data_IF_352742015617
#
_entry.id   IF_352742015617
#
_cell.length_a   1.000
_cell.length_b   1.000
_cell.length_c   1.000
_cell.angle_alpha   90.00
_cell.angle_beta   90.00
_cell.angle_gamma   90.00
#
_symmetry.space_group_name_H-M   'P 1'
#
loop_
_entity.id
_entity.type
_entity.pdbx_description
1 polymer ?
#
# COMPACT_ATOMS: atom_id res chain seq x y z
N UNK A 1 -13.80 -7.21 -60.45
CA UNK A 1 -14.85 -5.92 -60.71
C UNK A 1 -15.09 -5.25 -59.48
N UNK A 2 -13.77 -4.15 -59.01
CA UNK A 2 -13.15 -3.06 -59.67
C UNK A 2 -11.66 -2.87 -58.65
N UNK A 3 -11.17 -3.16 -59.05
CA UNK A 3 -10.06 -1.75 -59.57
C UNK A 3 -9.72 -0.56 -59.11
N UNK A 4 -8.75 -0.22 -58.16
CA UNK A 4 -8.46 0.95 -58.69
C UNK A 4 -6.83 1.16 -56.71
N UNK A 5 -5.76 1.09 -56.92
CA UNK A 5 -5.07 1.51 -57.89
C UNK A 5 -4.30 2.78 -57.44
N UNK A 6 -3.11 2.66 -56.48
CA UNK A 6 -1.96 4.34 -56.73
C UNK A 6 -2.27 5.24 -55.35
N UNK A 7 -1.34 5.46 -54.43
CA UNK A 7 -0.55 6.61 -54.09
C UNK A 7 0.82 6.21 -53.73
N UNK A 8 1.65 6.18 -54.59
CA UNK A 8 3.37 6.58 -53.88
C UNK A 8 3.31 7.78 -53.80
N UNK A 9 3.99 8.15 -52.67
CA UNK A 9 4.62 9.96 -53.00
C UNK A 9 6.29 9.72 -51.96
N UNK A 10 7.10 9.65 -53.16
CA UNK A 10 8.34 9.71 -52.61
C UNK A 10 8.96 11.38 -52.38
N UNK A 11 9.07 11.54 -51.43
CA UNK A 11 9.65 13.15 -50.91
C UNK A 11 11.13 13.07 -51.18
N UNK A 12 11.75 13.50 -52.26
CA UNK A 12 12.43 13.86 -52.77
C UNK A 12 13.35 14.85 -51.71
N UNK A 13 13.94 15.05 -50.47
CA UNK A 13 14.46 16.42 -50.33
C UNK A 13 16.32 16.08 -50.28
N UNK A 14 16.87 17.14 -51.58
CA UNK A 14 17.34 18.43 -52.12
C UNK A 14 18.48 18.38 -51.07
N UNK A 15 19.87 18.01 -51.10
CA UNK A 15 21.13 18.35 -50.84
C UNK A 15 21.45 19.55 -50.98
N UNK A 16 20.90 20.33 -49.59
CA UNK A 16 21.77 21.80 -50.24
C UNK A 16 23.38 21.97 -49.62
N UNK A 17 24.00 22.05 -50.37
CA UNK A 17 25.58 22.41 -50.18
C UNK A 17 25.28 23.69 -49.47
N UNK A 18 25.76 23.97 -48.67
CA UNK A 18 25.89 24.93 -47.67
C UNK A 18 27.67 25.02 -47.48
N UNK A 19 28.29 26.20 -47.88
CA UNK A 19 29.59 26.27 -48.06
C UNK A 19 30.41 25.53 -46.86
N UNK A 20 31.70 25.26 -46.98
CA UNK A 20 32.85 25.13 -45.99
C UNK A 20 33.15 26.81 -45.75
N UNK A 21 32.79 26.87 -44.57
CA UNK A 21 33.66 27.97 -43.74
C UNK A 21 34.95 27.42 -43.37
N UNK A 22 36.37 28.02 -43.06
CA UNK A 22 37.58 27.51 -42.47
C UNK A 22 37.04 27.16 -40.75
N UNK A 23 36.86 25.75 -40.54
CA UNK A 23 37.37 25.59 -38.85
C UNK A 23 38.28 26.16 -38.56
N UNK A 24 38.19 27.26 -37.48
CA UNK A 24 39.61 27.53 -37.09
C UNK A 24 39.48 26.92 -35.53
N UNK A 25 40.66 26.12 -35.70
CA UNK A 25 40.69 24.94 -34.30
C UNK A 25 40.60 25.96 -32.79
N UNK A 26 39.30 26.30 -32.76
CA UNK A 26 38.90 26.57 -30.84
C UNK A 26 39.63 25.83 -30.18
N UNK A 27 40.94 26.39 -29.30
CA UNK A 27 41.55 25.35 -28.13
C UNK A 27 40.44 25.35 -27.19
N UNK A 28 40.21 23.83 -26.98
CA UNK A 28 39.61 23.37 -25.99
C UNK A 28 40.14 23.65 -25.02
N UNK A 29 39.45 24.82 -24.08
CA UNK A 29 39.73 24.75 -22.84
C UNK A 29 38.81 23.79 -22.32
N UNK A 30 39.43 22.35 -21.94
CA UNK A 30 39.62 21.54 -21.13
C UNK A 30 39.00 22.19 -19.58
N UNK A 31 37.81 22.28 -19.14
CA UNK A 31 38.05 22.35 -17.72
C UNK A 31 38.42 21.17 -16.69
N UNK A 32 39.45 21.83 -15.93
CA UNK A 32 39.80 20.87 -15.10
C UNK A 32 39.19 20.04 -14.79
N UNK A 33 39.46 18.39 -15.04
CA UNK A 33 38.80 17.81 -14.21
C UNK A 33 39.36 17.16 -12.41
N UNK A 34 38.43 18.04 -12.15
CA UNK A 34 38.65 18.58 -10.93
C UNK A 34 37.34 18.84 -9.84
N UNK A 35 37.41 17.12 -9.21
CA UNK A 35 36.75 17.07 -8.02
C UNK A 35 35.03 16.50 -8.50
N UNK A 36 34.76 16.16 -9.61
CA UNK A 36 33.05 14.98 -9.33
C UNK A 36 33.36 13.77 -8.62
N UNK A 37 34.35 13.23 -8.28
CA UNK A 37 34.69 12.50 -6.94
C UNK A 37 33.88 12.37 -5.80
N UNK A 38 34.31 13.50 -5.60
CA UNK A 38 34.40 13.96 -3.64
C UNK A 38 32.64 14.31 -3.25
N UNK A 39 31.82 14.45 -4.24
CA UNK A 39 30.17 14.91 -4.02
C UNK A 39 29.69 13.84 -4.25
N UNK A 40 30.14 12.82 -4.55
CA UNK A 40 29.31 11.31 -4.48
C UNK A 40 29.64 10.64 -2.73
N UNK A 41 30.23 10.93 -2.73
CA UNK A 41 30.64 10.27 -1.24
C UNK A 41 30.22 10.57 -0.27
N UNK A 42 29.38 12.26 0.04
CA UNK A 42 28.49 13.00 0.52
C UNK A 42 27.27 12.41 0.68
N UNK A 43 26.75 11.95 -0.21
CA UNK A 43 25.06 11.66 -0.65
C UNK A 43 24.95 10.30 0.04
N UNK A 44 26.16 9.30 0.75
CA UNK A 44 26.35 7.89 1.07
C UNK A 44 25.54 7.94 2.15
N UNK A 45 25.97 8.58 3.03
CA UNK A 45 25.56 8.49 4.67
C UNK A 45 23.57 8.70 4.72
N UNK A 46 22.95 7.79 3.51
CA UNK A 46 21.33 7.20 4.06
C UNK A 46 21.41 6.26 5.34
N UNK A 47 22.30 6.37 6.22
CA UNK A 47 22.42 5.70 7.19
C UNK A 47 21.24 6.35 8.03
N UNK A 48 19.93 5.57 8.54
CA UNK A 48 19.06 6.47 8.87
C UNK A 48 19.36 6.76 10.37
N UNK A 49 19.13 8.23 10.66
CA UNK A 49 19.05 8.77 12.08
C UNK A 49 18.69 8.02 13.00
N UNK A 50 19.19 7.84 14.58
CA UNK A 50 18.57 7.24 15.82
C UNK A 50 16.95 7.69 15.50
N UNK A 51 16.60 9.09 15.23
CA UNK A 51 15.15 9.23 15.89
C UNK A 51 14.13 8.55 14.22
N UNK A 52 14.79 8.59 13.14
CA UNK A 52 13.63 8.05 12.01
C UNK A 52 13.58 6.34 12.45
N UNK A 53 14.77 5.64 12.57
CA UNK A 53 14.81 4.34 13.58
C UNK A 53 13.71 4.05 14.59
N UNK A 54 13.68 5.18 15.39
CA UNK A 54 12.83 4.90 16.62
C UNK A 54 11.48 5.33 16.40
N UNK A 55 11.16 6.30 15.18
CA UNK A 55 9.80 6.66 14.65
C UNK A 55 8.88 5.68 13.56
N UNK A 56 9.84 4.65 13.12
CA UNK A 56 9.48 3.56 12.67
C UNK A 56 9.02 2.61 13.21
N UNK A 57 9.91 2.48 14.30
CA UNK A 57 9.48 1.11 15.46
C UNK A 57 8.64 1.76 16.00
N UNK A 58 8.08 3.17 16.42
CA UNK A 58 6.77 3.57 16.94
C UNK A 58 5.59 3.28 16.64
N UNK A 59 5.88 3.54 15.44
CA UNK A 59 4.37 3.02 13.93
C UNK A 59 4.18 1.52 13.72
N UNK A 60 5.64 0.76 13.59
CA UNK A 60 5.30 -1.06 14.10
C UNK A 60 4.29 -1.23 15.05
N UNK A 61 5.26 -0.27 16.59
CA UNK A 61 4.18 -0.59 17.89
C UNK A 61 3.32 -0.32 17.55
N UNK A 62 2.19 0.94 17.59
CA UNK A 62 1.50 1.59 17.31
C UNK A 62 0.07 0.58 16.35
N UNK A 63 1.12 0.55 15.75
CA UNK A 63 0.40 -0.64 14.30
C UNK A 63 -0.21 -2.25 15.30
N UNK A 64 0.85 -2.60 15.99
CA UNK A 64 0.61 -4.22 16.59
C UNK A 64 -0.42 -3.71 18.08
N UNK A 65 -0.66 -2.60 18.36
CA UNK A 65 -2.09 -2.22 19.44
C UNK A 65 -3.39 -1.83 18.81
N UNK A 66 -3.13 -1.70 17.57
CA UNK A 66 -4.30 -1.26 16.36
C UNK A 66 -4.51 -2.98 16.16
N UNK A 67 -4.14 -3.41 15.76
CA UNK A 67 -4.24 -5.04 15.89
C UNK A 67 -4.69 -5.58 16.71
N UNK A 68 -4.51 -5.75 17.93
CA UNK A 68 -5.04 -5.86 18.79
C UNK A 68 -5.87 -4.77 19.69
N UNK A 69 -6.46 -3.95 19.82
CA UNK A 69 -7.63 -3.26 19.44
C UNK A 69 -8.84 -3.81 18.28
N UNK A 70 -8.73 -3.60 17.36
CA UNK A 70 -9.18 -4.31 16.25
C UNK A 70 -10.25 -6.22 16.61
N UNK A 71 -8.77 -6.97 16.58
CA UNK A 71 -9.05 -8.21 17.19
C UNK A 71 -9.69 -8.14 18.85
N UNK A 72 -9.75 -7.26 19.75
CA UNK A 72 -10.92 -7.07 20.50
C UNK A 72 -12.03 -7.36 20.29
N UNK A 73 -12.80 -6.77 19.39
CA UNK A 73 -14.16 -7.23 18.78
C UNK A 73 -14.40 -8.12 18.67
N UNK A 74 -13.94 -9.27 18.14
CA UNK A 74 -14.12 -10.49 17.77
C UNK A 74 -14.25 -11.10 19.72
N UNK A 75 -13.57 -10.48 20.32
CA UNK A 75 -13.53 -11.35 21.48
C UNK A 75 -14.71 -11.00 22.66
N UNK A 76 -14.91 -9.76 22.16
CA UNK A 76 -15.93 -8.90 23.05
C UNK A 76 -17.02 -8.96 22.43
N UNK A 77 -17.44 -9.06 21.35
CA UNK A 77 -19.07 -9.04 20.49
C UNK A 77 -19.14 -10.31 20.87
N UNK A 78 -20.42 -10.58 21.16
CA UNK A 78 -21.37 -12.43 21.03
C UNK A 78 -22.17 -12.10 19.31
N UNK A 79 -22.17 -11.37 18.45
CA UNK A 79 -22.47 -11.30 17.28
C UNK A 79 -21.77 -10.30 16.43
N UNK A 80 -21.39 -11.02 15.10
CA UNK A 80 -20.19 -10.36 14.45
C UNK A 80 -21.24 -10.43 13.11
N UNK A 81 -22.66 -10.21 12.83
CA UNK A 81 -23.79 -10.99 12.09
C UNK A 81 -23.94 -9.40 11.59
N UNK A 82 -24.10 -8.57 12.11
CA UNK A 82 -24.47 -7.02 12.16
C UNK A 82 -23.24 -6.63 11.06
N UNK A 83 -21.59 -6.95 11.53
CA UNK A 83 -20.93 -5.98 10.33
C UNK A 83 -21.55 -6.50 9.03
N UNK A 84 -22.31 -7.34 8.64
CA UNK A 84 -22.54 -7.52 7.27
C UNK A 84 -24.14 -6.87 7.13
N UNK A 85 -24.49 -6.53 7.83
CA UNK A 85 -26.15 -6.12 7.96
C UNK A 85 -27.11 -6.88 8.76
N UNK A 86 -27.04 -8.14 9.37
CA UNK A 86 -28.23 -8.70 10.34
C UNK A 86 -28.68 -7.95 10.99
N UNK A 87 -29.29 -8.21 12.04
CA UNK A 87 -30.31 -7.82 13.06
C UNK A 87 -29.52 -7.29 14.10
N UNK A 88 -30.06 -5.79 14.38
CA UNK A 88 -28.66 -5.07 15.47
C UNK A 88 -29.07 -6.22 16.59
N UNK A 89 -27.61 -6.45 17.16
CA UNK A 89 -26.96 -6.86 18.27
C UNK A 89 -27.04 -5.83 19.27
N UNK A 90 -27.15 -5.32 20.41
CA UNK A 90 -27.00 -4.95 21.29
C UNK A 90 -25.64 -5.00 22.45
N UNK A 91 -24.80 -6.10 21.83
CA UNK A 91 -23.83 -6.81 22.68
C UNK A 91 -22.39 -6.68 22.15
N UNK A 92 -22.06 -5.55 21.34
CA UNK A 92 -20.97 -5.14 20.57
C UNK A 92 -19.76 -4.18 20.99
N UNK A 93 -18.75 -4.30 21.71
CA UNK A 93 -17.82 -3.88 22.26
C UNK A 93 -16.36 -3.90 21.65
N UNK A 94 -15.54 -2.71 21.15
CA UNK A 94 -14.41 -2.77 20.76
C UNK A 94 -13.84 -1.59 21.19
N UNK A 95 -12.17 -2.09 21.60
CA UNK A 95 -11.31 -1.32 22.65
C UNK A 95 -10.20 -2.17 23.39
N UNK A 96 -8.73 -1.94 23.42
CA UNK A 96 -7.99 -2.48 23.85
C UNK A 96 -6.58 -1.40 24.55
N UNK A 97 -6.01 -0.90 25.82
CA UNK A 97 -7.12 -2.19 26.73
C UNK A 97 -8.05 -2.06 27.23
N UNK A 98 -9.03 -0.64 27.49
CA UNK A 98 -10.10 -0.38 27.65
C UNK A 98 -10.92 -0.42 26.77
N UNK A 99 -12.57 -0.05 26.87
CA UNK A 99 -13.41 -0.32 26.24
C UNK A 99 -13.55 1.28 25.83
N UNK A 100 -13.43 1.38 24.32
CA UNK A 100 -14.18 2.39 23.51
C UNK A 100 -15.03 2.97 22.57
N UNK A 101 -15.64 1.84 22.62
CA UNK A 101 -17.14 1.73 21.71
C UNK A 101 -17.72 0.51 22.39
N UNK A 102 -19.05 0.97 22.58
CA UNK A 102 -20.26 -0.33 22.98
C UNK A 102 -21.42 0.25 22.18
N UNK A 103 -21.78 -0.74 21.38
CA UNK A 103 -23.52 -0.92 21.06
C UNK A 103 -24.35 -1.02 22.14
N UNK A 104 -25.72 -0.17 21.86
CA UNK A 104 -26.68 -0.99 23.17
C UNK A 104 -26.16 -0.03 24.57
N UNK A 105 -25.60 1.46 24.30
CA UNK A 105 -25.03 2.17 25.78
C UNK A 105 -26.26 2.41 26.36
N UNK A 106 -26.63 3.15 27.48
CA UNK A 106 -27.70 3.64 27.82
C UNK A 106 -28.07 4.98 27.50
N UNK A 107 -28.09 5.31 26.25
CA UNK A 107 -28.05 6.45 25.18
C UNK A 107 -28.45 5.98 23.97
N UNK A 108 -29.00 4.51 23.96
CA UNK A 108 -29.40 4.36 22.28
C UNK A 108 -28.57 4.60 21.36
N UNK A 109 -27.30 4.87 21.49
CA UNK A 109 -26.85 4.83 20.56
C UNK A 109 -25.26 4.77 19.80
N UNK A 110 -24.69 4.87 18.88
CA UNK A 110 -22.99 4.78 19.05
C UNK A 110 -22.35 6.11 19.85
N UNK A 111 -22.04 5.34 20.83
CA UNK A 111 -21.25 6.73 21.86
C UNK A 111 -19.95 5.60 21.72
N UNK A 112 -18.67 6.90 21.24
CA UNK A 112 -17.33 6.46 21.83
C UNK A 112 -16.94 7.12 23.28
N UNK A 113 -15.83 6.50 24.09
CA UNK A 113 -15.69 7.12 24.97
C UNK A 113 -14.50 7.61 25.12
N UNK A 114 -14.94 9.06 24.69
CA UNK A 114 -13.31 9.22 24.33
C UNK A 114 -12.25 9.49 25.64
N UNK A 115 -12.34 9.79 26.60
CA UNK A 115 -11.60 9.42 27.51
C UNK A 115 -11.00 8.14 27.56
N UNK A 116 -11.35 7.34 27.33
CA UNK A 116 -10.97 5.68 27.56
C UNK A 116 -10.72 5.69 26.00
N UNK A 117 -10.74 6.58 24.70
CA UNK A 117 -10.01 6.36 23.78
C UNK A 117 -8.45 6.99 23.36
N UNK A 118 -8.96 7.91 24.39
CA UNK A 118 -7.50 8.64 24.64
C UNK A 118 -6.67 8.16 26.05
N UNK A 119 -6.92 7.24 27.21
CA UNK A 119 -5.86 6.76 27.31
C UNK A 119 -5.52 5.52 26.25
N UNK A 120 -6.31 4.64 25.60
CA UNK A 120 -5.43 3.67 24.12
C UNK A 120 -4.45 4.18 23.73
N UNK A 121 -5.07 5.56 23.59
CA UNK A 121 -4.13 6.32 22.13
C UNK A 121 -2.71 6.14 23.48
N UNK A 122 -2.73 6.77 24.38
CA UNK A 122 -1.48 6.65 25.14
C UNK A 122 -0.48 5.74 25.88
N UNK A 123 -1.68 4.39 25.79
CA UNK A 123 -0.80 3.25 26.05
C UNK A 123 -0.44 2.83 24.54
N UNK A 124 -1.04 3.24 23.14
CA UNK A 124 -0.40 2.29 22.18
C UNK A 124 1.05 3.15 22.23
N UNK A 125 0.69 4.81 22.17
CA UNK A 125 2.12 5.54 21.90
C UNK A 125 3.30 5.12 22.96
N UNK A 126 2.96 4.97 24.04
CA UNK A 126 3.71 3.97 25.49
C UNK A 126 4.69 3.05 24.79
N UNK A 127 3.34 1.92 24.27
CA UNK A 127 4.16 0.46 23.99
C UNK A 127 4.83 0.32 22.59
N UNK A 128 4.37 1.93 21.40
CA UNK A 128 5.00 2.29 20.60
C UNK A 128 6.77 2.56 20.74
N UNK A 129 6.94 3.68 21.73
CA UNK A 129 7.60 3.85 21.60
C UNK A 129 8.73 2.83 23.02
N UNK A 130 8.37 2.40 23.82
CA UNK A 130 9.30 1.19 23.74
C UNK A 130 9.67 0.34 22.70
N UNK A 131 9.31 0.03 22.14
CA UNK A 131 9.65 -0.62 20.57
C UNK A 131 10.24 0.28 20.06
N UNK A 132 9.93 1.39 19.72
CA UNK A 132 10.93 2.76 18.97
C UNK A 132 12.10 2.33 19.82
N UNK A 133 12.58 2.38 20.84
CA UNK A 133 13.73 2.45 21.29
C UNK A 133 14.73 0.91 21.13
N UNK A 134 14.11 0.06 21.52
CA UNK A 134 14.84 -1.51 20.86
C UNK A 134 14.89 -1.35 19.33
N UNK A 135 13.76 -0.77 18.23
CA UNK A 135 14.67 -0.90 16.92
C UNK A 135 15.44 0.57 16.54
N UNK A 136 15.79 1.87 17.44
CA UNK A 136 16.70 2.62 17.61
C UNK A 136 18.06 1.92 18.17
N UNK A 137 18.17 1.25 19.04
CA UNK A 137 19.30 0.50 19.40
C UNK A 137 19.89 -0.49 18.26
N UNK A 138 18.99 -1.04 17.42
CA UNK A 138 19.55 -2.21 16.83
C UNK A 138 19.36 -1.81 15.21
N UNK A 139 19.84 -0.32 15.00
CA UNK A 139 19.51 0.27 13.57
C UNK A 139 20.63 0.06 12.78
N UNK A 140 22.27 -0.48 13.22
CA UNK A 140 23.23 -0.51 12.69
C UNK A 140 22.79 -2.03 12.03
N UNK A 141 22.08 -2.71 12.50
CA UNK A 141 21.83 -4.36 12.19
C UNK A 141 20.86 -3.82 11.15
N UNK A 142 19.86 -2.98 11.56
CA UNK A 142 18.70 -2.59 10.40
C UNK A 142 19.15 -1.92 8.90
N UNK A 143 20.03 -1.10 9.10
CA UNK A 143 20.37 -0.19 8.16
C UNK A 143 21.35 -1.38 6.97
N UNK A 144 21.85 -2.06 7.46
CA UNK A 144 22.80 -3.17 6.60
C UNK A 144 21.55 -4.26 5.86
N UNK A 145 20.69 -5.05 6.96
CA UNK A 145 19.92 -5.42 6.46
C UNK A 145 18.59 -4.75 4.46
N UNK A 146 18.90 -3.36 5.21
CA UNK A 146 18.18 -2.15 4.09
C UNK A 146 18.77 -2.16 2.81
N UNK A 147 20.29 -1.92 3.13
CA UNK A 147 21.35 -1.95 2.31
C UNK A 147 21.15 -2.82 1.44
N UNK A 148 21.28 -3.81 1.87
CA UNK A 148 21.23 -5.33 1.08
C UNK A 148 19.96 -5.07 0.16
N UNK A 149 18.84 -5.12 0.55
CA UNK A 149 17.77 -5.00 -0.01
C UNK A 149 17.54 -3.85 -0.99
N UNK A 150 18.19 -2.93 -0.94
CA UNK A 150 18.36 -1.78 -1.68
C UNK A 150 19.11 -2.08 -3.05
N UNK A 151 20.45 -2.84 -2.84
CA UNK A 151 21.23 -3.39 -3.99
C UNK A 151 20.68 -4.37 -4.64
N UNK A 152 19.64 -5.15 -3.90
CA UNK A 152 19.31 -6.27 -4.94
C UNK A 152 17.48 -5.60 -5.79
N UNK A 153 17.15 -5.16 -5.48
CA UNK A 153 16.37 -4.04 -5.89
C UNK A 153 16.86 -3.47 -6.56
N UNK A 154 17.82 -2.58 -7.05
CA UNK A 154 18.45 -2.02 -8.13
C UNK A 154 19.09 -2.52 -8.99
N UNK A 155 19.39 -3.82 -8.65
CA UNK A 155 19.69 -4.62 -10.37
C UNK A 155 18.40 -5.28 -10.50
N UNK A 156 17.85 -5.63 -10.20
CA UNK A 156 16.72 -5.94 -10.86
C UNK A 156 15.78 -5.00 -11.79
N UNK A 157 15.23 -3.98 -11.13
CA UNK A 157 15.32 -2.53 -11.62
C UNK A 157 15.49 -2.50 -13.02
N UNK A 158 16.80 -2.46 -13.27
CA UNK A 158 17.70 -2.37 -14.63
C UNK A 158 16.60 -3.20 -16.15
N UNK A 159 16.17 -4.05 -15.41
CA UNK A 159 15.20 -4.59 -16.65
C UNK A 159 14.46 -3.92 -17.48
N UNK A 160 14.16 -4.14 -18.37
CA UNK A 160 13.30 -3.25 -19.27
C UNK A 160 11.74 -4.10 -18.96
N UNK A 161 10.62 -2.97 -18.15
CA UNK A 161 9.39 -3.55 -18.18
C UNK A 161 8.90 -3.85 -19.39
N UNK A 162 8.75 -5.02 -20.15
CA UNK A 162 8.07 -5.46 -21.36
C UNK A 162 6.82 -5.87 -20.95
N UNK A 163 5.86 -4.51 -21.05
CA UNK A 163 4.16 -5.04 -20.70
C UNK A 163 3.64 -5.93 -22.09
N UNK A 164 3.48 -7.43 -21.69
CA UNK A 164 2.60 -8.20 -22.26
C UNK A 164 1.32 -7.74 -22.83
N UNK A 165 0.58 -6.97 -24.07
CA UNK A 165 -0.41 -7.15 -24.85
C UNK A 165 -1.43 -8.19 -24.12
N UNK A 166 -1.25 -9.11 -24.36
CA UNK A 166 -1.59 -10.69 -23.99
C UNK A 166 -1.95 -10.44 -22.34
N UNK A 167 -1.32 -10.03 -21.54
CA UNK A 167 -1.50 -9.85 -19.56
C UNK A 167 -2.46 -8.59 -19.63
N UNK A 168 -2.58 -7.78 -20.28
CA UNK A 168 -3.35 -6.72 -20.28
C UNK A 168 -4.54 -6.75 -20.50
N UNK A 169 -4.86 -7.41 -21.72
CA UNK A 169 -5.86 -7.92 -22.20
C UNK A 169 -6.80 -9.49 -21.09
N UNK A 170 -5.94 -10.04 -20.65
CA UNK A 170 -6.49 -11.26 -20.31
C UNK A 170 -6.93 -10.30 -18.60
N UNK A 171 -6.13 -9.51 -17.72
CA UNK A 171 -6.53 -8.49 -16.65
C UNK A 171 -8.15 -7.55 -17.01
N UNK A 172 -7.99 -7.11 -18.30
CA UNK A 172 -9.26 -6.04 -18.12
C UNK A 172 -10.36 -7.13 -18.71
N UNK A 173 -10.27 -8.20 -19.12
CA UNK A 173 -11.36 -9.13 -18.92
C UNK A 173 -12.21 -9.72 -17.98
N UNK A 174 -10.64 -10.30 -17.15
CA UNK A 174 -11.14 -10.70 -15.54
C UNK A 174 -12.28 -9.48 -15.13
N UNK A 175 -11.28 -8.01 -14.89
CA UNK A 175 -12.15 -7.10 -14.67
C UNK A 175 -13.57 -7.04 -14.85
N UNK A 176 -13.80 -7.08 -16.04
CA UNK A 176 -14.78 -6.45 -16.43
C UNK A 176 -16.34 -8.28 -16.37
N UNK A 177 -15.56 -9.12 -16.38
CA UNK A 177 -16.27 -9.92 -15.74
C UNK A 177 -16.65 -9.94 -14.05
N UNK A 178 -15.72 -9.51 -13.52
CA UNK A 178 -15.86 -9.82 -11.87
C UNK A 178 -16.97 -7.88 -11.93
N UNK A 179 -17.02 -7.38 -12.40
CA UNK A 179 -17.32 -5.64 -12.47
C UNK A 179 -18.99 -6.05 -12.97
N UNK A 180 -19.45 -6.84 -13.80
CA UNK A 180 -20.32 -7.05 -14.44
C UNK A 180 -21.54 -8.19 -13.25
N UNK A 181 -20.53 -9.22 -12.66
CA UNK A 181 -21.06 -9.58 -11.68
C UNK A 181 -21.36 -9.09 -10.22
N UNK A 182 -20.27 -8.11 -10.03
CA UNK A 182 -20.51 -7.35 -8.85
C UNK A 182 -21.74 -6.66 -9.03
N UNK A 183 -22.52 -5.76 -10.36
CA UNK A 183 -23.25 -5.13 -10.22
C UNK A 183 -24.47 -5.79 -10.48
N UNK A 184 -24.57 -7.41 -10.32
CA UNK A 184 -26.28 -8.11 -9.86
C UNK A 184 -25.93 -8.73 -8.41
N UNK A 185 -24.67 -8.48 -7.73
CA UNK A 185 -25.20 -8.83 -6.47
C UNK A 185 -25.00 -7.85 -5.71
N UNK A 186 -24.63 -6.62 -6.25
CA UNK A 186 -24.20 -5.13 -5.23
C UNK A 186 -24.82 -4.94 -4.01
N UNK A 187 -25.87 -5.88 -3.61
CA UNK A 187 -26.86 -5.21 -2.47
C UNK A 187 -27.44 -6.17 -1.56
N UNK A 188 -25.86 -7.35 -1.55
CA UNK A 188 -26.33 -8.59 -0.65
C UNK A 188 -25.12 -8.86 0.70
N UNK A 189 -25.33 -9.07 1.72
CA UNK A 189 -24.38 -9.24 3.20
C UNK A 189 -23.16 -10.22 2.52
N UNK A 190 -23.11 -10.75 1.90
CA UNK A 190 -21.79 -11.51 1.03
C UNK A 190 -20.80 -10.53 0.38
N UNK A 191 -21.69 -9.70 -0.63
CA UNK A 191 -20.44 -8.72 -1.25
C UNK A 191 -19.78 -7.93 -0.13
N UNK A 192 -20.28 -7.37 1.37
CA UNK A 192 -19.51 -6.74 2.31
C UNK A 192 -18.58 -7.97 2.69
N UNK A 193 -18.74 -9.01 2.96
CA UNK A 193 -18.09 -10.34 3.79
C UNK A 193 -17.00 -10.34 2.57
N UNK A 194 -17.02 -10.49 1.36
CA UNK A 194 -16.21 -10.62 0.22
C UNK A 194 -15.35 -9.80 0.07
N UNK A 195 -15.63 -7.94 0.63
CA UNK A 195 -14.89 -6.93 0.89
C UNK A 195 -14.22 -6.85 1.84
N UNK A 196 -14.59 -7.36 3.09
CA UNK A 196 -13.93 -7.62 4.58
C UNK A 196 -12.70 -8.39 4.48
N UNK A 197 -12.73 -9.37 3.80
CA UNK A 197 -11.86 -10.66 3.76
C UNK A 197 -10.84 -10.88 2.59
N UNK A 198 -11.26 -10.65 1.37
CA UNK A 198 -9.98 -10.64 -0.13
C UNK A 198 -10.10 -8.83 0.02
N UNK A 199 -10.25 -7.95 0.18
CA UNK A 199 -9.87 -6.53 0.19
C UNK A 199 -8.35 -6.61 -0.01
N UNK A 200 -8.05 -6.66 1.72
CA UNK A 200 -6.36 -6.56 1.99
C UNK A 200 -5.59 -7.53 1.10
N UNK A 201 -6.19 -8.51 0.97
CA UNK A 201 -5.72 -9.89 0.62
C UNK A 201 -4.86 -9.55 -0.97
N UNK A 202 -6.20 -8.97 -1.87
CA UNK A 202 -6.01 -8.65 -3.22
C UNK A 202 -5.23 -7.74 -3.27
N UNK A 203 -5.28 -6.22 -2.14
CA UNK A 203 -4.09 -4.88 -2.12
C UNK A 203 -2.92 -5.75 -2.08
N UNK A 204 -2.64 -6.55 -0.95
CA UNK A 204 -0.89 -7.17 -1.23
C UNK A 204 -0.83 -7.49 -2.30
N UNK A 205 -1.68 -8.92 -2.71
CA UNK A 205 -1.56 -9.45 -4.02
C UNK A 205 -1.01 -8.53 -5.56
N UNK A 206 -1.81 -7.34 -5.16
CA UNK A 206 -1.46 -6.28 -6.18
C UNK A 206 -0.24 -5.51 -5.99
N UNK A 207 0.06 -5.37 -4.54
CA UNK A 207 1.37 -4.84 -4.30
C UNK A 207 2.71 -5.84 -4.49
N UNK A 208 2.15 -6.60 -4.08
CA UNK A 208 3.51 -8.22 -4.97
C UNK A 208 3.23 -8.32 -5.91
N UNK A 209 2.50 -8.20 -6.92
CA UNK A 209 2.52 -8.91 -8.28
C UNK A 209 3.34 -8.59 -9.25
N UNK A 210 3.42 -6.80 -8.94
CA UNK A 210 4.55 -6.70 -9.64
C UNK A 210 6.40 -6.39 -9.20
N UNK A 211 6.54 -7.02 -9.22
CA UNK A 211 7.98 -7.10 -7.95
C UNK A 211 9.14 -5.89 -8.60
N UNK A 212 8.59 -5.66 -10.01
CA UNK A 212 9.59 -4.57 -10.64
C UNK A 212 9.21 -3.20 -10.40
N UNK A 213 8.22 -3.02 -10.07
CA UNK A 213 7.74 -1.33 -9.84
C UNK A 213 8.02 -0.75 -9.05
N UNK A 214 9.03 0.09 -8.87
CA UNK A 214 9.20 1.18 -7.66
C UNK A 214 8.18 0.89 -6.62
N UNK A 215 8.62 1.63 -5.15
CA UNK A 215 7.69 1.56 -4.12
C UNK A 215 7.05 2.63 -4.15
N UNK A 216 6.95 3.87 -4.75
CA UNK A 216 6.34 4.75 -5.18
C UNK A 216 5.38 4.36 -6.31
N UNK A 217 5.68 3.70 -7.21
CA UNK A 217 4.64 3.59 -7.89
C UNK A 217 3.59 2.51 -7.16
N UNK A 218 4.05 1.34 -6.55
CA UNK A 218 2.96 -0.02 -6.09
C UNK A 218 2.56 1.46 -4.54
N UNK A 219 2.82 2.34 -4.41
CA UNK A 219 2.27 3.35 -3.25
C UNK A 219 0.72 3.67 -4.12
N UNK A 220 1.18 4.38 -5.15
CA UNK A 220 0.43 5.11 -6.31
C UNK A 220 -1.06 4.32 -7.32
N UNK A 221 -0.81 2.72 -6.62
CA UNK A 221 -1.71 1.77 -7.36
C UNK A 221 -2.71 1.62 -6.33
N UNK A 222 -1.83 1.42 -4.89
CA UNK A 222 -2.81 0.63 -3.93
C UNK A 222 -2.86 1.45 -3.40
N UNK A 223 -3.05 3.10 -2.74
CA UNK A 223 -3.77 4.15 -2.19
C UNK A 223 -5.31 4.49 -3.40
N UNK A 224 -5.15 4.65 -4.23
CA UNK A 224 -6.72 4.55 -5.25
C UNK A 224 -7.26 3.06 -5.23
N UNK A 225 -6.84 2.10 -5.35
CA UNK A 225 -7.21 0.74 -5.09
C UNK A 225 -8.22 0.73 -3.80
N UNK A 226 -7.60 0.92 -2.23
CA UNK A 226 -8.07 0.79 -1.28
C UNK A 226 -8.95 2.10 -1.00
N UNK A 227 -8.74 2.78 -1.87
CA UNK A 227 -9.79 3.84 -1.71
C UNK A 227 -11.08 3.89 -2.42
N UNK A 228 -11.24 3.22 -3.78
CA UNK A 228 -12.06 2.72 -4.11
C UNK A 228 -13.11 1.77 -3.63
N UNK A 229 -12.26 0.55 -2.98
CA UNK A 229 -12.52 -0.45 -2.56
C UNK A 229 -13.75 0.20 -1.20
N UNK A 230 -12.88 0.85 -0.53
CA UNK A 230 -13.87 1.83 0.85
C UNK A 230 -14.76 2.03 0.36
N UNK A 231 -15.45 3.21 -1.17
CA UNK A 231 -16.17 3.90 -1.51
C UNK A 231 -17.07 2.41 -1.75
N UNK A 232 -16.84 1.72 -2.60
CA UNK A 232 -17.65 0.34 -3.13
C UNK A 232 -18.18 -0.06 -1.55
N UNK A 233 -17.58 0.05 -0.26
CA UNK A 233 -17.90 -1.00 0.34
C UNK A 233 -19.17 0.04 1.49
N UNK A 234 -18.74 1.23 1.33
CA UNK A 234 -19.80 2.31 1.72
C UNK A 234 -21.04 2.62 1.18
N UNK A 235 -20.81 1.99 -0.61
CA UNK A 235 -22.27 2.45 -1.35
C UNK A 235 -22.79 0.80 -0.90
N UNK A 236 -22.32 -0.20 -0.89
CA UNK A 236 -23.16 -1.49 -0.57
C UNK A 236 -23.62 -1.45 0.63
N UNK A 237 -22.70 -0.55 2.05
CA UNK A 237 -23.67 -0.78 3.00
C UNK A 237 -24.99 0.43 3.32
N UNK A 238 -24.92 1.32 2.63
CA UNK A 238 -26.30 2.13 2.58
C UNK A 238 -27.13 1.64 1.45
N UNK A 239 -27.06 0.75 0.79
CA UNK A 239 -27.84 0.05 0.05
C UNK A 239 -28.57 -1.23 1.08
N UNK A 240 -27.91 -1.21 2.02
CA UNK A 240 -28.12 -2.55 3.08
C UNK A 240 -29.04 -1.82 4.08
N UNK A 241 -28.94 -0.14 4.03
CA UNK A 241 -29.33 0.47 5.31
C UNK A 241 -28.74 0.24 6.23
N UNK A 242 -27.48 -0.10 6.37
CA UNK A 242 -26.29 -0.36 7.16
C UNK A 242 -25.69 1.50 7.68
N UNK A 243 -25.44 1.64 8.75
CA UNK A 243 -24.95 3.39 8.99
C UNK A 243 -23.44 3.32 8.37
N UNK A 244 -22.92 4.38 8.27
CA UNK A 244 -21.94 4.78 7.72
C UNK A 244 -20.65 4.25 8.73
N UNK A 245 -20.62 4.63 10.16
CA UNK A 245 -19.59 4.22 11.22
C UNK A 245 -19.43 2.65 11.34
N UNK A 246 -20.65 1.54 11.26
CA UNK A 246 -20.54 0.58 11.42
C UNK A 246 -20.14 -0.06 9.79
N UNK A 247 -19.99 0.09 8.65
CA UNK A 247 -19.25 -0.17 7.54
C UNK A 247 -17.98 0.00 7.79
N UNK A 248 -17.28 1.83 8.10
CA UNK A 248 -16.04 1.82 8.69
C UNK A 248 -14.94 0.96 9.72
N UNK A 249 -16.05 0.32 10.73
CA UNK A 249 -15.63 -0.56 11.51
C UNK A 249 -15.41 -1.70 11.00
N UNK A 250 -16.11 -2.22 9.91
CA UNK A 250 -16.00 -3.50 10.02
C UNK A 250 -14.73 -4.12 8.51
N UNK A 251 -14.70 -2.21 7.61
CA UNK A 251 -13.40 -2.24 7.47
C UNK A 251 -12.02 -2.15 8.46
N UNK A 252 -11.79 -1.61 9.57
CA UNK A 252 -11.12 -1.22 10.25
C UNK A 252 -10.50 -2.77 10.69
N UNK A 253 -11.56 -3.19 11.34
CA UNK A 253 -11.60 -4.55 11.94
C UNK A 253 -11.51 -6.10 11.26
N UNK A 254 -11.35 -5.99 10.03
CA UNK A 254 -10.98 -6.84 9.13
C UNK A 254 -9.40 -6.81 8.76
N UNK A 255 -9.22 -5.56 7.94
CA UNK A 255 -8.00 -5.22 7.07
C UNK A 255 -7.19 -4.75 8.21
N UNK A 256 -6.97 -4.23 9.46
CA UNK A 256 -5.81 -4.16 10.21
C UNK A 256 -5.25 -5.15 10.39
N UNK A 257 -5.45 -6.54 11.16
CA UNK A 257 -4.99 -7.24 11.25
C UNK A 257 -4.61 -8.33 10.22
N UNK A 258 -6.00 -8.58 9.00
CA UNK A 258 -5.04 -8.80 7.59
C UNK A 258 -3.61 -7.71 7.17
N UNK A 259 -3.62 -7.09 6.84
CA UNK A 259 -2.80 -5.98 6.99
C UNK A 259 -1.00 -6.47 7.39
N UNK A 260 -1.40 -5.98 8.95
CA UNK A 260 -0.37 -6.57 9.75
C UNK A 260 0.14 -7.88 9.38
N UNK A 261 -0.31 -9.10 9.73
CA UNK A 261 -0.27 -10.58 9.17
C UNK A 261 0.35 -10.49 7.90
N UNK A 262 0.36 -9.82 6.73
CA UNK A 262 0.81 -10.10 5.42
C UNK A 262 2.26 -8.98 5.84
N UNK A 263 2.35 -8.13 5.54
CA UNK A 263 3.35 -7.52 6.39
C UNK A 263 4.30 -8.12 7.30
N UNK A 264 3.86 -8.83 8.34
CA UNK A 264 4.47 -9.72 8.92
C UNK A 264 5.27 -10.83 8.18
N UNK A 265 4.98 -11.74 7.53
CA UNK A 265 4.74 -12.77 6.94
C UNK A 265 5.49 -12.30 5.65
N UNK A 266 5.34 -11.47 4.93
CA UNK A 266 6.35 -11.11 3.60
C UNK A 266 7.67 -10.42 4.64
N UNK A 267 7.81 -9.86 6.14
CA UNK A 267 9.19 -9.32 6.35
C UNK A 267 9.92 -10.67 7.04
N UNK A 268 9.00 -11.65 7.53
CA UNK A 268 10.24 -12.78 7.92
C UNK A 268 10.25 -14.07 6.28
N UNK A 269 9.36 -13.76 5.41
CA UNK A 269 9.82 -14.24 4.31
C UNK A 269 11.10 -14.56 3.81
N UNK A 270 11.26 -12.81 3.51
CA UNK A 270 12.49 -11.94 3.30
C UNK A 270 13.48 -12.16 3.75
N UNK A 271 13.90 -12.11 5.29
CA UNK A 271 14.67 -12.87 5.71
C UNK A 271 15.40 -14.04 5.75
N UNK A 272 13.89 -15.17 5.93
CA UNK A 272 14.51 -16.62 5.65
C UNK A 272 15.17 -16.66 4.34
N UNK A 273 14.85 -15.96 2.96
CA UNK A 273 15.25 -16.47 1.78
C UNK A 273 16.53 -15.57 2.04
N UNK A 274 17.43 -14.76 2.79
CA UNK A 274 18.53 -14.08 2.77
C UNK A 274 19.18 -14.80 3.95
N UNK A 275 18.71 -15.46 4.92
CA UNK A 275 19.47 -16.45 5.88
C UNK A 275 20.22 -17.67 5.73
N UNK A 276 19.17 -17.78 3.59
CA UNK A 276 19.23 -19.16 3.35
C UNK A 276 20.83 -18.77 1.98
N UNK A 277 21.23 -17.70 1.71
CA UNK A 277 22.08 -17.50 0.64
C UNK A 277 22.87 -17.39 1.67
#
# INVERSE_FOLDING_TARGET
MLSGSNFCRARSLSVDNEALLPITPKANHHPPITNMATDQASQRTFGGTRFRWFARGTAVGMLLVAVVNALSYFVRSSDWGNLIGEAESNDEAIGFPFVVWEAGNTYNGFYADYPMLFLNVLVAVSLGSILGVVVARHRDRLNRLVEDFEIEAAEESKRPIQFSLLGLLIVTTLCAVFVAIAVKVAARPETLLAIYSLGPICLVAIAMLPRRLSWQRRVAIITPSALMLIAVAIAVGIRLGMEFDKVMMGIFLCWTPQSAVAAIALTTTLFIQQARR
#
